data_IF_003860067517
#
_entry.id   IF_003860067517
#
_cell.length_a   1.000
_cell.length_b   1.000
_cell.length_c   1.000
_cell.angle_alpha   90.00
_cell.angle_beta   90.00
_cell.angle_gamma   90.00
#
_symmetry.space_group_name_H-M   'P 1'
#
loop_
_entity.id
_entity.type
_entity.pdbx_description
1 polymer ?
#
# COMPACT_ATOMS: atom_id res chain seq x y z
N UNK A 1 -8.93 -12.66 19.77
CA UNK A 1 -8.42 -13.65 18.61
C UNK A 1 -7.17 -14.50 18.43
N UNK A 2 -7.12 -15.71 18.17
CA UNK A 2 -5.78 -16.31 17.59
C UNK A 2 -5.32 -16.47 16.21
N UNK A 3 -4.11 -16.39 16.08
CA UNK A 3 -3.48 -16.27 14.60
C UNK A 3 -2.74 -17.09 14.46
N UNK A 4 -2.99 -18.16 13.09
CA UNK A 4 -1.94 -19.05 12.86
C UNK A 4 -0.90 -18.09 11.51
N UNK A 5 0.36 -17.87 12.26
CA UNK A 5 1.09 -16.96 10.81
C UNK A 5 2.16 -17.86 10.37
N UNK A 6 2.56 -17.75 9.08
CA UNK A 6 4.01 -18.45 8.45
C UNK A 6 4.59 -17.28 8.37
N UNK A 7 6.13 -17.46 9.22
CA UNK A 7 7.27 -16.51 9.25
C UNK A 7 8.12 -17.12 7.80
N UNK A 8 8.19 -16.37 6.67
CA UNK A 8 9.12 -16.70 5.68
C UNK A 8 10.97 -16.23 5.65
N UNK A 9 11.98 -16.43 5.34
CA UNK A 9 13.36 -16.01 5.87
C UNK A 9 13.75 -16.43 4.45
N UNK A 10 13.94 -15.42 3.22
CA UNK A 10 14.31 -15.76 1.91
C UNK A 10 15.73 -15.52 1.92
N UNK A 11 16.36 -15.10 2.82
CA UNK A 11 17.68 -14.58 2.41
C UNK A 11 18.70 -15.54 3.04
N UNK A 12 18.69 -16.69 3.13
CA UNK A 12 19.28 -17.88 3.65
C UNK A 12 19.94 -18.25 2.76
N UNK A 13 21.25 -18.91 2.67
CA UNK A 13 22.31 -19.10 1.73
C UNK A 13 21.59 -20.14 1.09
N UNK A 14 20.91 -21.61 1.70
CA UNK A 14 20.55 -22.69 1.11
C UNK A 14 19.78 -22.89 0.07
N UNK A 15 18.19 -22.50 1.15
CA UNK A 15 16.98 -22.44 1.32
C UNK A 15 15.96 -21.52 1.79
N UNK A 16 15.22 -21.32 1.21
CA UNK A 16 14.14 -19.97 2.07
C UNK A 16 13.53 -20.99 3.22
N UNK A 17 13.82 -20.17 4.28
CA UNK A 17 13.60 -20.65 5.59
C UNK A 17 12.02 -20.90 5.91
N UNK A 18 11.17 -21.52 6.17
CA UNK A 18 9.82 -21.36 6.66
C UNK A 18 9.38 -21.62 8.30
N UNK A 19 8.94 -21.07 9.05
CA UNK A 19 8.39 -21.74 10.28
C UNK A 19 6.86 -20.92 10.76
N UNK A 20 5.92 -22.06 11.65
CA UNK A 20 4.92 -21.93 11.33
C UNK A 20 4.40 -21.37 13.16
N UNK A 21 3.61 -20.64 13.45
CA UNK A 21 3.37 -20.50 14.61
C UNK A 21 1.64 -20.61 14.52
N UNK A 22 1.13 -21.43 15.42
CA UNK A 22 -0.09 -21.82 15.04
C UNK A 22 -1.16 -21.02 15.83
N UNK A 23 -0.78 -20.89 17.56
CA UNK A 23 -1.58 -19.54 18.01
C UNK A 23 -0.95 -18.55 18.37
N UNK A 24 -0.82 -17.44 18.04
CA UNK A 24 -0.73 -16.40 18.40
C UNK A 24 -2.02 -14.88 18.70
N UNK A 25 -1.53 -14.85 19.64
CA UNK A 25 -2.60 -13.77 20.33
C UNK A 25 -2.38 -12.70 19.77
N UNK A 26 -3.52 -11.62 18.59
CA UNK A 26 -3.56 -10.47 18.21
C UNK A 26 -3.18 -9.02 18.57
N UNK A 27 -2.82 -9.54 20.24
CA UNK A 27 -2.82 -8.04 20.57
C UNK A 27 -0.95 -7.91 20.89
N UNK A 28 -0.43 -8.97 20.86
CA UNK A 28 0.61 -9.49 21.05
C UNK A 28 1.55 -8.20 19.85
N UNK A 29 2.72 -7.48 20.13
CA UNK A 29 3.42 -6.88 19.47
C UNK A 29 4.46 -7.54 18.11
N UNK A 30 4.49 -7.34 17.17
CA UNK A 30 5.06 -7.78 16.22
C UNK A 30 6.60 -8.19 16.10
N UNK A 31 7.30 -6.92 17.26
CA UNK A 31 8.79 -7.27 18.02
C UNK A 31 8.48 -8.48 18.52
N UNK A 32 7.95 -8.70 19.62
CA UNK A 32 7.71 -9.86 20.74
C UNK A 32 7.70 -11.22 19.92
N UNK A 33 7.23 -11.09 18.84
CA UNK A 33 7.04 -12.45 18.00
C UNK A 33 8.21 -12.54 17.25
N UNK A 34 8.95 -11.82 17.04
CA UNK A 34 10.03 -11.82 16.10
C UNK A 34 11.43 -11.91 17.39
N UNK A 35 11.19 -11.97 18.16
CA UNK A 35 12.02 -11.82 19.03
C UNK A 35 12.84 -13.62 19.48
N UNK A 36 11.82 -14.32 19.40
CA UNK A 36 11.99 -15.78 18.94
C UNK A 36 13.21 -16.15 17.92
N UNK A 37 12.94 -15.16 17.07
CA UNK A 37 13.99 -15.41 15.77
C UNK A 37 15.09 -14.57 15.67
N UNK A 38 15.34 -13.61 16.26
CA UNK A 38 16.20 -12.40 15.72
C UNK A 38 16.95 -12.34 17.24
N UNK A 39 16.22 -12.87 18.36
CA UNK A 39 17.34 -12.48 19.43
C UNK A 39 18.42 -13.63 19.62
N UNK A 40 20.01 -13.58 19.99
CA UNK A 40 20.74 -13.66 19.89
C UNK A 40 20.80 -14.83 20.60
N UNK A 41 19.89 -14.49 22.56
CA UNK A 41 20.01 -15.38 23.11
C UNK A 41 18.67 -16.39 23.57
N UNK A 42 17.99 -15.91 22.49
CA UNK A 42 16.97 -17.11 22.32
C UNK A 42 17.18 -18.26 22.63
N UNK A 43 16.18 -19.19 23.07
CA UNK A 43 16.66 -21.08 22.96
C UNK A 43 16.77 -21.10 21.55
N UNK A 44 17.97 -22.22 20.86
CA UNK A 44 17.96 -22.57 19.96
C UNK A 44 17.04 -23.70 19.33
N UNK A 45 16.31 -23.22 18.04
CA UNK A 45 15.52 -24.15 17.21
C UNK A 45 15.86 -24.26 15.94
N UNK A 46 15.23 -24.90 15.31
CA UNK A 46 15.69 -25.83 14.59
C UNK A 46 15.81 -24.66 13.03
N UNK A 47 17.15 -24.66 12.64
CA UNK A 47 17.27 -23.95 11.64
C UNK A 47 17.97 -22.15 12.19
N UNK A 48 17.94 -22.34 13.68
CA UNK A 48 18.16 -21.20 14.10
C UNK A 48 19.92 -20.64 13.31
N UNK A 49 20.83 -21.58 12.90
CA UNK A 49 22.13 -21.36 12.38
C UNK A 49 22.42 -20.63 11.40
N UNK A 50 21.36 -21.17 10.55
CA UNK A 50 20.96 -20.56 9.16
C UNK A 50 20.53 -18.56 9.19
N UNK A 51 20.06 -18.33 10.36
CA UNK A 51 19.62 -17.12 10.52
C UNK A 51 20.20 -16.41 11.10
N UNK A 52 21.78 -16.25 11.43
CA UNK A 52 23.01 -15.73 12.12
C UNK A 52 22.90 -14.54 11.41
N UNK A 53 22.61 -14.82 9.97
CA UNK A 53 22.86 -12.97 9.64
C UNK A 53 21.55 -12.31 10.07
N UNK A 54 20.76 -12.73 10.51
CA UNK A 54 19.33 -12.13 10.74
C UNK A 54 19.14 -11.31 12.17
N UNK A 55 19.68 -12.09 12.93
CA UNK A 55 20.72 -12.13 14.24
C UNK A 55 21.47 -11.04 14.19
N UNK A 56 22.64 -11.41 14.08
CA UNK A 56 23.25 -10.04 13.74
C UNK A 56 22.80 -8.91 13.34
N UNK A 57 21.82 -8.47 12.25
CA UNK A 57 21.30 -7.85 11.61
C UNK A 57 20.23 -7.06 12.58
N UNK A 58 19.72 -8.17 13.53
CA UNK A 58 18.58 -7.29 14.41
C UNK A 58 17.28 -6.75 14.09
N UNK A 59 16.44 -5.97 14.68
CA UNK A 59 15.40 -5.29 14.35
C UNK A 59 15.70 -4.18 13.26
N UNK A 60 16.66 -3.71 13.48
CA UNK A 60 17.20 -2.55 12.81
C UNK A 60 17.66 -2.73 11.29
N UNK A 61 18.20 -3.72 11.15
CA UNK A 61 18.71 -4.49 9.97
C UNK A 61 17.80 -5.53 9.07
N UNK A 62 16.72 -5.10 10.11
CA UNK A 62 15.50 -6.34 8.71
C UNK A 62 14.27 -5.75 8.57
N UNK A 63 13.29 -5.72 7.44
CA UNK A 63 11.99 -5.25 6.71
C UNK A 63 11.00 -6.67 7.25
N UNK A 64 9.83 -6.07 7.59
CA UNK A 64 8.94 -7.04 7.95
C UNK A 64 7.83 -7.11 6.97
N UNK A 65 7.49 -7.86 6.56
CA UNK A 65 6.66 -7.88 4.77
C UNK A 65 5.92 -8.73 4.76
N UNK A 66 4.71 -8.25 4.82
CA UNK A 66 3.14 -9.60 4.50
C UNK A 66 2.52 -9.83 3.09
N UNK A 67 2.58 -11.04 2.48
CA UNK A 67 2.26 -11.01 1.72
C UNK A 67 0.99 -10.07 1.20
N UNK A 68 0.96 -9.28 -0.36
CA UNK A 68 -0.51 -8.95 -0.73
C UNK A 68 -1.33 -10.26 -1.16
N UNK A 69 -2.74 -10.37 -0.82
CA UNK A 69 -3.09 -11.63 -1.44
C UNK A 69 -4.35 -10.51 -2.19
N UNK A 70 -5.08 -10.96 -3.55
CA UNK A 70 -6.00 -10.73 -3.80
C UNK A 70 -5.21 -9.04 -4.94
N UNK A 71 -4.19 -9.12 -4.57
CA UNK A 71 -3.91 -8.04 -5.86
C UNK A 71 -3.79 -8.48 -6.91
N UNK A 72 -3.81 -7.66 -7.92
CA UNK A 72 -3.32 -7.71 -9.53
C UNK A 72 -1.92 -7.74 -9.55
N UNK A 73 -0.95 -8.87 -10.31
CA UNK A 73 0.09 -9.45 -9.62
C UNK A 73 0.42 -9.31 -8.03
N UNK A 74 -0.21 -9.99 -7.10
CA UNK A 74 0.31 -9.94 -6.12
C UNK A 74 1.07 -11.00 -6.05
N UNK A 75 1.71 -11.80 -6.38
CA UNK A 75 2.71 -12.56 -6.70
C UNK A 75 4.21 -12.33 -5.90
N UNK A 76 3.99 -10.86 -6.21
CA UNK A 76 5.40 -10.01 -5.64
C UNK A 76 4.89 -8.92 -4.78
N UNK A 77 4.12 -8.60 -4.66
CA UNK A 77 3.36 -7.31 -4.00
C UNK A 77 3.37 -7.62 -2.47
N UNK A 78 4.13 -6.65 -1.85
CA UNK A 78 4.34 -6.89 -0.49
C UNK A 78 3.44 -5.65 0.58
N UNK A 79 3.22 -5.40 2.03
CA UNK A 79 2.92 -4.39 2.51
C UNK A 79 3.79 -4.16 3.92
N UNK A 80 4.40 -3.73 3.96
CA UNK A 80 5.79 -3.25 4.89
C UNK A 80 4.62 -3.08 6.15
N UNK A 81 5.14 -3.69 7.19
CA UNK A 81 4.73 -4.09 8.71
C UNK A 81 5.65 -3.20 9.78
N UNK A 82 4.59 -2.59 10.67
CA UNK A 82 5.69 -1.61 11.70
C UNK A 82 5.95 -3.01 12.87
N UNK A 83 7.02 -3.36 13.45
CA UNK A 83 7.52 -4.18 14.17
C UNK A 83 7.13 -3.61 15.95
N UNK A 84 6.59 -2.39 15.90
CA UNK A 84 6.53 -1.59 17.24
C UNK A 84 4.75 -1.60 17.31
N UNK A 85 4.21 -2.07 16.67
CA UNK A 85 2.66 -2.11 16.36
C UNK A 85 2.19 -3.52 16.96
N UNK A 86 1.35 -3.76 17.36
CA UNK A 86 0.30 -4.96 17.46
C UNK A 86 -0.21 -5.61 15.98
N UNK A 87 0.05 -7.00 16.32
CA UNK A 87 -0.58 -7.77 15.35
C UNK A 87 -1.75 -7.55 14.58
N UNK A 88 -2.25 -6.81 15.48
CA UNK A 88 -3.74 -6.45 15.15
C UNK A 88 -4.06 -5.43 14.42
N UNK A 89 -3.20 -4.19 14.56
CA UNK A 89 -3.35 -2.91 13.79
C UNK A 89 -2.40 -3.07 12.46
N UNK A 90 -1.36 -4.34 12.82
CA UNK A 90 -0.57 -4.85 11.09
C UNK A 90 -1.27 -5.11 10.12
N UNK A 91 -2.64 -5.83 10.91
CA UNK A 91 -3.58 -6.79 9.96
C UNK A 91 -4.54 -5.95 9.75
N UNK A 92 -5.19 -5.07 10.26
CA UNK A 92 -6.35 -4.41 10.07
C UNK A 92 -6.51 -3.47 8.74
N UNK A 93 -7.40 -3.75 7.68
CA UNK A 93 -7.84 -3.00 6.69
C UNK A 93 -7.17 -4.21 6.16
N UNK A 94 -6.22 -5.27 5.77
CA UNK A 94 -5.38 -6.14 5.07
C UNK A 94 -6.01 -7.05 4.64
N UNK A 95 -6.06 -7.53 3.35
CA UNK A 95 -6.88 -9.22 2.54
C UNK A 95 -5.78 -9.98 3.10
N UNK A 96 -6.72 -11.20 3.74
CA UNK A 96 -5.32 -12.22 4.46
C UNK A 96 -6.78 -13.86 3.61
N UNK A 97 -6.01 -14.25 3.19
CA UNK A 97 -6.64 -15.37 2.56
C UNK A 97 -5.83 -16.56 3.60
N UNK A 98 -6.76 -17.14 4.25
CA UNK A 98 -6.78 -18.29 5.56
C UNK A 98 -5.74 -17.73 6.32
N UNK A 99 -4.29 -17.43 6.21
CA UNK A 99 -3.28 -17.21 7.78
C UNK A 99 -2.23 -16.17 6.50
N UNK A 100 -1.92 -15.02 7.87
CA UNK A 100 -0.76 -14.12 7.10
C UNK A 100 0.24 -14.92 6.81
N UNK A 101 0.81 -14.57 5.64
CA UNK A 101 2.18 -15.08 5.05
C UNK A 101 2.92 -13.62 5.55
N UNK A 102 4.46 -13.53 6.55
CA UNK A 102 5.02 -12.79 6.47
C UNK A 102 6.00 -13.24 6.19
N UNK A 103 7.36 -12.46 5.44
CA UNK A 103 8.49 -12.57 5.23
C UNK A 103 9.39 -11.54 6.02
N UNK A 104 10.33 -11.88 6.59
CA UNK A 104 11.46 -11.06 7.42
C UNK A 104 12.49 -11.07 6.39
N UNK A 105 13.08 -10.08 5.58
CA UNK A 105 14.07 -10.30 5.13
C UNK A 105 15.19 -9.00 4.87
N UNK A 106 16.58 -9.08 5.06
CA UNK A 106 17.45 -8.19 5.51
C UNK A 106 16.69 -6.92 4.55
N UNK A 107 17.27 -5.98 5.27
CA UNK A 107 16.97 -4.63 4.25
C UNK A 107 18.20 -4.40 2.86
N UNK A 108 19.16 -4.77 3.01
CA UNK A 108 20.53 -4.80 1.84
C UNK A 108 19.67 -5.94 0.77
N UNK A 109 18.85 -6.30 1.26
CA UNK A 109 18.11 -7.19 0.56
C UNK A 109 16.79 -7.03 -0.23
N UNK A 110 16.29 -5.83 0.97
CA UNK A 110 14.82 -5.29 0.27
C UNK A 110 14.26 -4.98 -1.00
N UNK A 111 15.26 -4.43 -1.79
CA UNK A 111 15.06 -4.40 -2.84
C UNK A 111 14.90 -5.43 -3.88
N UNK A 112 14.98 -6.43 -3.93
CA UNK A 112 13.89 -7.65 -4.23
C UNK A 112 12.73 -7.61 -4.33
N UNK A 113 11.94 -7.08 -3.63
CA UNK A 113 10.18 -7.17 -3.04
C UNK A 113 9.75 -5.76 -3.16
N UNK A 114 8.60 -6.19 -3.93
CA UNK A 114 7.82 -4.71 -4.43
C UNK A 114 7.00 -4.36 -3.38
N UNK A 115 7.57 -3.49 -2.56
CA UNK A 115 6.82 -3.00 -1.25
C UNK A 115 5.38 -1.76 -1.59
N UNK A 116 4.07 -2.22 -1.65
CA UNK A 116 3.45 -1.24 -1.64
C UNK A 116 3.43 -0.35 -0.64
N UNK A 117 3.08 1.15 -1.17
CA UNK A 117 3.12 2.26 -0.35
C UNK A 117 1.91 2.67 -0.13
N UNK A 118 1.53 3.41 0.89
CA UNK A 118 0.59 3.69 1.26
C UNK A 118 -1.07 4.40 -0.08
N UNK A 119 -0.20 5.06 -0.85
CA UNK A 119 -0.19 5.70 -1.98
C UNK A 119 -1.25 4.75 -2.88
N UNK A 120 -0.56 3.34 -3.22
CA UNK A 120 -0.82 2.83 -3.93
C UNK A 120 -1.85 1.64 -3.21
N UNK A 121 -2.41 1.63 -2.40
CA UNK A 121 -3.25 1.32 -1.47
C UNK A 121 -4.54 1.31 -1.91
N UNK A 122 -4.84 3.06 -2.42
CA UNK A 122 -5.69 3.63 -2.86
C UNK A 122 -6.28 3.44 -4.04
N UNK A 123 -5.26 3.23 -4.47
CA UNK A 123 -5.37 2.61 -6.26
C UNK A 123 -5.85 1.41 -5.98
N UNK A 124 -5.67 0.55 -5.61
CA UNK A 124 -6.11 -1.21 -5.19
C UNK A 124 -7.81 -1.30 -4.75
N UNK A 125 -7.84 0.02 -3.72
CA UNK A 125 -9.10 -0.30 -3.06
C UNK A 125 -10.31 0.60 -4.22
N UNK A 126 -9.99 1.24 -5.59
CA UNK A 126 -10.68 2.02 -5.98
C UNK A 126 -11.14 0.91 -7.06
N UNK A 127 -9.76 0.59 -8.02
CA UNK A 127 -10.13 -0.71 -8.78
C UNK A 127 -11.23 -1.92 -8.14
N UNK A 128 -10.85 -2.13 -6.87
CA UNK A 128 -11.69 -3.16 -6.33
C UNK A 128 -13.05 -2.88 -6.12
N UNK A 129 -13.22 -1.43 -5.97
CA UNK A 129 -14.84 -0.94 -5.94
C UNK A 129 -15.72 -1.11 -7.24
N UNK A 130 -14.80 -0.92 -8.70
CA UNK A 130 -15.12 -1.23 -9.44
C UNK A 130 -15.65 -2.19 -10.12
N UNK A 131 -15.00 -3.44 -10.37
CA UNK A 131 -15.18 -4.74 -10.21
C UNK A 131 -16.53 -5.58 -9.21
N UNK A 132 -16.58 -5.05 -8.43
CA UNK A 132 -17.56 -5.63 -7.66
C UNK A 132 -19.35 -4.91 -8.04
N UNK A 133 -19.21 -4.63 -9.20
CA UNK A 133 -21.12 -3.96 -9.52
C UNK A 133 -21.40 -4.55 -10.49
N UNK A 134 -20.79 -5.80 -11.09
CA UNK A 134 -21.45 -7.04 -11.66
C UNK A 134 -22.08 -8.18 -11.83
N UNK A 135 -22.06 -8.93 -10.57
CA UNK A 135 -23.26 -10.19 -10.42
C UNK A 135 -23.98 -10.07 -9.07
N UNK A 136 -25.41 -9.08 -10.10
CA UNK A 136 -26.45 -9.78 -9.64
C UNK A 136 -27.33 -9.78 -10.43
N UNK A 137 -27.65 -10.97 -11.23
CA UNK A 137 -28.80 -11.60 -11.93
C UNK A 137 -29.59 -12.53 -11.50
N UNK A 138 -31.08 -12.36 -10.86
CA UNK A 138 -31.77 -13.47 -10.39
C UNK A 138 -31.92 -14.25 -11.45
N UNK A 139 -31.44 -15.35 -11.16
CA UNK A 139 -31.80 -16.76 -12.30
C UNK A 139 -32.94 -17.22 -11.87
N UNK A 140 -34.11 -16.98 -12.48
CA UNK A 140 -35.66 -17.44 -12.23
C UNK A 140 -35.91 -18.76 -13.93
N UNK A 141 -36.94 -19.66 -12.83
CA UNK A 141 -37.42 -20.90 -13.44
C UNK A 141 -37.52 -21.08 -15.10
N UNK A 142 -37.11 -22.63 -15.05
CA UNK A 142 -37.78 -23.82 -15.82
C UNK A 142 -38.35 -23.63 -17.85
N UNK A 143 -37.70 -24.42 -18.07
CA UNK A 143 -38.54 -25.83 -18.96
C UNK A 143 -39.27 -25.31 -20.21
N UNK A 144 -38.84 -26.24 -21.53
CA UNK A 144 -40.22 -26.16 -22.19
C UNK A 144 -39.48 -25.60 -23.86
N UNK A 145 -39.45 -26.44 -24.48
CA UNK A 145 -39.75 -26.53 -26.12
C UNK A 145 -40.40 -25.27 -26.82
N UNK A 146 -39.87 -25.14 -27.73
CA UNK A 146 -40.44 -24.01 -29.29
C UNK A 146 -39.63 -23.24 -30.00
N UNK A 147 -39.26 -23.72 -30.99
CA UNK A 147 -38.38 -22.67 -32.53
C UNK A 147 -40.18 -22.37 -33.09
N UNK A 148 -40.36 -21.47 -33.87
CA UNK A 148 -39.01 -21.02 -34.75
C UNK A 148 -38.92 -19.27 -34.99
N UNK A 149 -37.83 -19.11 -35.67
CA UNK A 149 -37.89 -17.69 -36.51
C UNK A 149 -38.20 -16.72 -36.53
N UNK A 150 -37.56 -15.48 -36.46
CA UNK A 150 -37.42 -14.14 -37.17
C UNK A 150 -36.26 -13.31 -36.96
N UNK A 151 -35.52 -13.35 -38.22
CA UNK A 151 -34.72 -12.00 -38.27
C UNK A 151 -35.41 -10.51 -37.83
N UNK A 152 -34.87 -9.67 -37.15
CA UNK A 152 -35.08 -8.46 -36.89
C UNK A 152 -33.20 -7.74 -36.05
N UNK A 153 -32.62 -7.46 -36.59
CA UNK A 153 -31.34 -6.85 -36.12
C UNK A 153 -31.77 -5.59 -35.76
N UNK A 154 -31.85 -5.36 -34.09
CA UNK A 154 -31.86 -3.76 -33.53
C UNK A 154 -30.61 -3.58 -32.47
N UNK A 155 -29.82 -2.83 -33.10
CA UNK A 155 -28.93 -2.29 -32.05
C UNK A 155 -29.42 -1.37 -31.19
N UNK A 156 -28.93 -2.43 -29.84
CA UNK A 156 -29.55 -1.87 -28.78
C UNK A 156 -28.56 -1.33 -27.58
N UNK A 157 -28.68 0.42 -28.13
CA UNK A 157 -27.85 0.94 -27.71
C UNK A 157 -28.54 1.76 -25.92
N UNK A 158 -27.72 0.84 -25.63
CA UNK A 158 -28.13 0.70 -23.73
C UNK A 158 -27.47 2.03 -23.25
N UNK A 159 -28.12 2.71 -23.28
CA UNK A 159 -28.22 4.06 -22.28
C UNK A 159 -27.59 3.35 -21.20
N UNK A 160 -26.60 3.64 -20.32
CA UNK A 160 -26.03 3.47 -18.97
C UNK A 160 -27.26 3.61 -17.83
N UNK A 161 -27.83 3.11 -17.11
CA UNK A 161 -28.38 3.84 -16.22
C UNK A 161 -27.34 4.59 -15.05
N UNK A 162 -27.47 5.70 -15.23
CA UNK A 162 -26.47 6.56 -14.27
C UNK A 162 -26.91 6.71 -12.74
N UNK A 163 -26.53 5.55 -11.92
CA UNK A 163 -26.88 6.09 -10.34
C UNK A 163 -26.78 6.77 -9.67
N UNK A 164 -27.61 6.71 -8.76
CA UNK A 164 -28.20 8.16 -8.40
C UNK A 164 -27.06 8.84 -7.69
N UNK A 165 -26.36 8.07 -7.13
CA UNK A 165 -24.78 8.68 -6.23
C UNK A 165 -23.97 9.19 -7.83
N UNK A 166 -23.97 8.43 -8.48
CA UNK A 166 -23.07 9.39 -9.71
C UNK A 166 -23.45 10.69 -10.39
N UNK A 167 -24.58 11.08 -9.93
CA UNK A 167 -25.57 12.40 -10.37
C UNK A 167 -25.11 13.24 -9.15
N UNK A 168 -24.73 12.70 -8.08
CA UNK A 168 -24.59 13.25 -7.14
C UNK A 168 -23.08 13.64 -7.05
N UNK A 169 -22.14 12.86 -7.47
CA UNK A 169 -20.67 13.14 -7.56
C UNK A 169 -20.51 14.20 -8.82
N UNK A 170 -21.08 14.20 -9.56
CA UNK A 170 -21.10 14.48 -11.15
C UNK A 170 -21.28 16.07 -10.82
N UNK A 171 -22.38 16.65 -9.79
CA UNK A 171 -22.55 17.54 -9.55
C UNK A 171 -21.88 17.90 -8.56
N UNK A 172 -21.35 17.77 -7.40
CA UNK A 172 -20.10 18.40 -6.27
C UNK A 172 -18.97 18.50 -7.55
N UNK A 173 -18.86 17.93 -8.30
CA UNK A 173 -17.49 17.99 -8.64
C UNK A 173 -18.10 19.52 -9.64
N UNK A 174 -18.63 19.83 -10.62
CA UNK A 174 -18.95 20.99 -11.31
C UNK A 174 -19.35 21.99 -10.19
N UNK A 175 -19.89 21.81 -9.07
CA UNK A 175 -20.12 23.15 -8.40
C UNK A 175 -18.30 23.63 -7.53
N UNK A 176 -17.82 22.58 -7.18
CA UNK A 176 -16.32 23.17 -7.13
C UNK A 176 -15.34 23.83 -7.65
N UNK A 177 -15.45 23.00 -9.23
CA UNK A 177 -14.66 23.63 -10.54
C UNK A 177 -15.41 25.15 -10.32
N UNK A 178 -16.41 25.47 -10.36
CA UNK A 178 -17.11 26.70 -11.04
C UNK A 178 -16.66 27.85 -9.61
N UNK A 179 -16.32 27.23 -8.91
CA UNK A 179 -16.16 27.78 -6.71
C UNK A 179 -14.25 28.13 -7.18
N UNK A 180 -13.62 27.05 -7.43
CA UNK A 180 -12.23 27.64 -7.99
C UNK A 180 -12.04 28.39 -8.98
N UNK A 181 -12.44 28.58 -10.39
CA UNK A 181 -12.69 29.24 -11.46
C UNK A 181 -13.12 30.68 -10.90
N UNK A 182 -14.03 31.03 -10.02
CA UNK A 182 -14.85 32.45 -9.38
C UNK A 182 -13.82 32.67 -8.99
N UNK A 183 -12.47 32.15 -7.64
CA UNK A 183 -11.61 32.54 -7.32
C UNK A 183 -10.38 32.99 -7.84
N UNK A 184 -10.01 32.35 -9.00
CA UNK A 184 -8.94 32.56 -9.80
C UNK A 184 -9.59 33.86 -10.77
N UNK A 185 -10.70 34.17 -11.06
CA UNK A 185 -11.45 35.47 -11.59
C UNK A 185 -10.97 36.88 -10.54
N UNK A 186 -10.95 36.57 -9.21
CA UNK A 186 -11.22 37.60 -8.36
C UNK A 186 -9.62 38.16 -7.90
N UNK A 187 -8.91 37.52 -8.46
CA UNK A 187 -7.63 37.44 -7.70
C UNK A 187 -6.76 38.50 -9.36
N UNK A 188 -6.59 40.09 -8.33
CA UNK A 188 -6.09 40.98 -9.64
C UNK A 188 -4.91 40.24 -10.18
N UNK A 189 -5.34 40.35 -11.58
CA UNK A 189 -3.90 40.37 -12.38
C UNK A 189 -2.51 41.26 -12.38
N UNK A 190 -2.49 41.93 -11.46
CA UNK A 190 -1.04 42.54 -11.82
C UNK A 190 0.37 42.11 -10.30
N UNK A 191 0.80 41.33 -11.01
CA UNK A 191 2.12 41.50 -10.89
C UNK A 191 2.97 40.67 -12.19
N UNK A 192 3.19 40.94 -13.44
CA UNK A 192 4.47 40.36 -14.06
C UNK A 192 5.21 41.25 -14.72
N UNK A 193 6.24 41.48 -13.88
CA UNK A 193 7.48 42.48 -14.76
C UNK A 193 7.73 43.70 -14.49
N UNK A 194 8.38 44.32 -14.09
CA UNK A 194 9.55 45.06 -14.76
C UNK A 194 11.26 44.54 -15.00
N UNK A 195 11.48 44.34 -15.81
CA UNK A 195 12.82 43.81 -16.26
C UNK A 195 13.62 45.08 -16.32
N UNK A 196 15.01 44.45 -15.98
CA UNK A 196 16.27 45.52 -15.97
C UNK A 196 16.52 46.20 -14.88
N UNK A 197 18.11 45.81 -13.78
CA UNK A 197 18.74 46.50 -13.77
C UNK A 197 20.18 45.80 -13.53
N UNK A 198 21.37 45.56 -13.97
CA UNK A 198 22.29 45.32 -14.27
C UNK A 198 22.96 46.24 -12.80
N UNK A 199 23.70 45.45 -11.63
CA UNK A 199 25.00 46.52 -11.24
C UNK A 199 25.99 45.11 -10.25
N UNK A 200 26.77 44.46 -11.11
CA UNK A 200 28.30 44.96 -11.11
C UNK A 200 29.35 45.54 -9.75
N UNK A 201 30.01 44.55 -9.12
CA UNK A 201 30.96 44.92 -8.97
C UNK A 201 31.21 45.88 -7.68
N UNK A 202 32.31 45.62 -6.99
CA UNK A 202 33.17 46.34 -6.60
C UNK A 202 33.12 46.69 -4.36
N UNK A 203 33.74 45.56 -3.73
CA UNK A 203 34.88 46.25 -3.05
C UNK A 203 35.04 47.41 -1.77
N UNK A 204 35.31 46.94 -0.88
CA UNK A 204 35.66 48.06 0.04
C UNK A 204 34.80 48.05 1.60
N UNK A 205 35.27 47.93 2.79
CA UNK A 205 36.44 47.76 3.35
C UNK A 205 36.37 47.93 5.05
N UNK A 206 37.20 46.71 5.46
CA UNK A 206 38.08 47.08 7.00
C UNK A 206 37.23 48.19 8.22
N UNK A 207 37.14 47.29 9.01
CA UNK A 207 37.85 47.60 10.46
C UNK A 207 37.30 46.71 11.14
N UNK A 208 37.70 46.13 12.26
CA UNK A 208 38.72 46.09 13.33
C UNK A 208 38.53 45.65 14.29
N UNK A 209 39.81 44.53 15.20
CA UNK A 209 39.98 43.76 16.00
C UNK A 209 39.26 44.45 17.49
N UNK A 210 38.43 43.60 18.35
CA UNK A 210 38.67 43.63 19.59
C UNK A 210 38.69 42.15 20.82
N UNK A 211 39.22 41.86 21.95
CA UNK A 211 39.04 41.11 23.03
C UNK A 211 38.12 39.64 23.15
N UNK A 212 39.16 38.88 23.79
CA UNK A 212 40.18 38.42 24.72
C UNK A 212 40.40 37.52 25.30
N UNK A 213 41.48 36.94 25.26
CA UNK A 213 41.70 35.42 26.17
C UNK A 213 42.98 34.60 25.61
#
# INVERSE_FOLDING_TARGET
>A
INWRIEWIFPNVDEKPLKFVDEKIPENKKLSTLLDKYLNPDALPFEGSKALGYYRAAGYRGVKVLLRAEKVKSSAKKFFELDPTESLAENLSGKCIVEFPIIFVVLKDHAYNFEIITPEDEFDYQNERSSTVKEENQPTVANGGSGQPEGHYSQQNRKRPKQLMTEKIAIQKKLEIQKEIKAERKKRPKNLLFTTGYSSEESLSGCDSDKDAG
#
